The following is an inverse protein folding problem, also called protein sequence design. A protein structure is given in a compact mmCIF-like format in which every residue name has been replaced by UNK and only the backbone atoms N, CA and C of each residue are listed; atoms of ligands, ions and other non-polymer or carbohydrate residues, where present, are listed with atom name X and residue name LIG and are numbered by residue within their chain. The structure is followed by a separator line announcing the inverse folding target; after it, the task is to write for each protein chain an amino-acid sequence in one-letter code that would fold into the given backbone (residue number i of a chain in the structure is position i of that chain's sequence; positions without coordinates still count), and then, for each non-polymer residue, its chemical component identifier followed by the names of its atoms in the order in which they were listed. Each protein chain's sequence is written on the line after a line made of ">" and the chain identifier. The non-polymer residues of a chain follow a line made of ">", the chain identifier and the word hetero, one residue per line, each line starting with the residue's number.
data_IF_340265935083
#
_entry.id   IF_340265935083
#
_cell.length_a   1.000
_cell.length_b   1.000
_cell.length_c   1.000
_cell.angle_alpha   90.00
_cell.angle_beta   90.00
_cell.angle_gamma   90.00
#
_symmetry.space_group_name_H-M   'P 1'
#
loop_
_entity.id
_entity.type
_entity.pdbx_description
1 polymer ?
#
# COMPACT_ATOMS: atom_id res chain seq x y z
N UNK A 1 24.34 -57.00 3.02
CA UNK A 1 24.33 -57.63 2.20
C UNK A 1 23.52 -55.99 1.99
N UNK A 2 24.75 -55.04 1.08
CA UNK A 2 24.99 -53.92 0.13
C UNK A 2 23.15 -52.78 0.58
N UNK A 3 23.65 -51.35 1.12
CA UNK A 3 22.63 -50.71 0.70
C UNK A 3 23.15 -49.17 0.28
N UNK A 4 22.92 -48.72 -1.02
CA UNK A 4 23.75 -47.84 -1.47
C UNK A 4 23.06 -46.63 -1.18
N UNK A 5 23.13 -45.79 -0.30
CA UNK A 5 22.85 -44.64 0.25
C UNK A 5 23.17 -43.82 -1.03
N UNK A 6 22.26 -42.70 -1.82
CA UNK A 6 22.94 -41.93 -3.21
C UNK A 6 22.53 -40.30 -2.23
N UNK A 7 23.59 -39.86 -1.79
CA UNK A 7 24.01 -38.30 -1.10
C UNK A 7 22.94 -37.71 -2.52
N UNK A 8 21.97 -37.05 -2.73
CA UNK A 8 21.61 -36.16 -3.62
C UNK A 8 22.57 -34.47 -3.10
N UNK A 9 23.27 -34.28 -3.35
CA UNK A 9 24.39 -32.67 -2.77
C UNK A 9 23.54 -31.73 -3.53
N UNK A 10 22.27 -31.33 -2.80
CA UNK A 10 21.79 -29.92 -2.77
C UNK A 10 22.50 -28.76 -2.77
N UNK A 11 23.10 -28.43 -3.23
CA UNK A 11 23.54 -27.03 -3.40
C UNK A 11 23.29 -25.65 -2.42
N UNK A 12 23.78 -25.31 -0.97
CA UNK A 12 23.09 -24.12 -0.83
C UNK A 12 22.76 -22.91 -1.95
N UNK A 13 21.99 -21.86 -1.62
CA UNK A 13 21.25 -20.81 -2.22
C UNK A 13 22.99 -19.46 -2.48
N UNK A 14 23.57 -19.77 -1.37
CA UNK A 14 24.81 -18.74 -1.08
C UNK A 14 25.88 -19.81 -1.57
N UNK A 15 25.96 -20.51 -1.79
CA UNK A 15 27.07 -21.65 -2.52
C UNK A 15 26.94 -21.53 -4.26
N UNK A 16 25.54 -21.13 -4.51
CA UNK A 16 25.09 -20.65 -6.04
C UNK A 16 25.73 -19.34 -6.50
N UNK A 17 25.59 -18.44 -5.38
CA UNK A 17 25.87 -17.25 -5.71
C UNK A 17 27.41 -16.91 -5.51
N UNK A 18 28.08 -17.69 -5.09
CA UNK A 18 29.66 -17.88 -5.29
C UNK A 18 30.23 -18.05 -6.41
N UNK A 19 29.75 -19.35 -7.00
CA UNK A 19 29.95 -19.88 -8.17
C UNK A 19 29.32 -18.88 -9.49
N UNK A 20 28.34 -18.02 -9.41
CA UNK A 20 28.23 -16.98 -10.70
C UNK A 20 29.22 -15.74 -10.60
N UNK A 21 29.82 -15.51 -9.57
CA UNK A 21 30.64 -14.43 -9.22
C UNK A 21 32.47 -14.36 -9.53
N UNK A 22 32.50 -15.79 -10.27
CA UNK A 22 34.18 -16.32 -10.33
C UNK A 22 34.29 -16.36 -12.15
N UNK A 23 33.63 -16.31 -12.98
CA UNK A 23 33.30 -16.71 -14.30
C UNK A 23 33.52 -15.37 -15.18
N UNK A 24 33.58 -14.21 -14.85
CA UNK A 24 33.85 -13.02 -16.11
C UNK A 24 34.82 -12.13 -15.97
N UNK A 25 36.35 -13.03 -16.61
CA UNK A 25 37.05 -12.15 -17.48
C UNK A 25 37.44 -12.93 -18.42
N UNK A 26 37.31 -13.25 -19.87
CA UNK A 26 38.07 -13.03 -20.28
C UNK A 26 37.40 -13.12 -22.42
N UNK A 27 37.17 -12.82 -23.55
CA UNK A 27 37.56 -13.45 -24.42
C UNK A 27 36.25 -12.39 -25.80
N UNK A 28 36.74 -11.45 -26.49
CA UNK A 28 36.49 -10.98 -27.52
C UNK A 28 35.90 -12.06 -28.65
N UNK A 29 34.43 -11.36 -29.26
CA UNK A 29 34.92 -11.37 -30.53
C UNK A 29 34.08 -12.72 -31.13
N UNK A 30 32.61 -12.40 -31.97
CA UNK A 30 32.24 -12.77 -32.95
C UNK A 30 30.88 -12.99 -33.60
N UNK A 31 30.12 -11.87 -34.32
CA UNK A 31 29.05 -11.89 -35.09
C UNK A 31 28.50 -13.14 -35.39
N UNK A 32 27.11 -13.35 -35.38
CA UNK A 32 26.14 -14.01 -36.34
C UNK A 32 24.61 -13.76 -35.91
N UNK A 33 23.34 -13.32 -36.65
CA UNK A 33 22.53 -13.00 -36.65
C UNK A 33 21.46 -14.62 -36.65
N UNK A 34 20.42 -14.58 -35.69
CA UNK A 34 19.10 -14.44 -36.26
C UNK A 34 18.37 -15.16 -34.99
N UNK A 35 17.16 -14.91 -35.26
CA UNK A 35 15.77 -14.88 -34.42
C UNK A 35 15.11 -15.29 -33.70
N UNK A 36 14.28 -13.77 -33.01
CA UNK A 36 13.09 -13.70 -32.84
C UNK A 36 13.15 -14.56 -30.84
N UNK A 37 12.36 -13.45 -30.24
CA UNK A 37 12.12 -13.62 -28.74
C UNK A 37 12.06 -12.68 -28.19
N UNK A 38 10.80 -12.27 -28.01
CA UNK A 38 11.01 -10.28 -27.17
C UNK A 38 10.13 -10.89 -25.69
N UNK A 39 11.71 -10.63 -24.76
CA UNK A 39 11.64 -11.12 -23.70
C UNK A 39 12.62 -9.90 -22.90
N UNK A 40 12.69 -8.32 -23.30
CA UNK A 40 13.33 -7.55 -23.07
C UNK A 40 12.90 -6.90 -21.27
N UNK A 41 13.08 -7.50 -20.59
CA UNK A 41 13.31 -7.20 -19.35
C UNK A 41 14.90 -6.28 -19.60
N UNK A 42 15.00 -5.13 -20.12
CA UNK A 42 16.46 -4.24 -19.48
C UNK A 42 16.75 -4.09 -18.43
N UNK A 43 17.38 -5.19 -17.96
CA UNK A 43 18.17 -4.86 -16.70
C UNK A 43 19.26 -3.78 -17.00
N UNK A 44 18.53 -2.22 -16.22
CA UNK A 44 19.12 -1.12 -16.04
C UNK A 44 20.29 -1.58 -15.05
N UNK A 45 21.62 -1.38 -15.30
CA UNK A 45 21.93 -1.32 -14.69
C UNK A 45 22.19 -0.75 -13.19
N UNK A 46 22.17 -1.38 -11.76
CA UNK A 46 21.68 -0.81 -11.17
C UNK A 46 22.58 0.05 -10.18
N UNK A 47 22.43 1.00 -10.70
CA UNK A 47 23.10 2.32 -9.83
C UNK A 47 23.02 1.97 -8.17
N UNK A 48 24.18 2.08 -7.61
CA UNK A 48 24.33 1.37 -5.97
C UNK A 48 23.33 2.81 -5.55
N UNK A 49 22.27 2.49 -4.31
CA UNK A 49 21.74 3.60 -3.58
C UNK A 49 22.29 3.96 -2.68
N UNK A 50 22.37 5.46 -2.93
CA UNK A 50 23.48 6.42 -1.64
C UNK A 50 22.95 6.51 -0.83
N UNK A 51 23.58 5.74 0.49
CA UNK A 51 23.10 5.44 2.16
C UNK A 51 22.71 6.83 2.47
N UNK A 52 23.37 7.73 1.84
CA UNK A 52 23.33 9.32 3.10
C UNK A 52 22.49 10.30 1.98
N UNK A 53 21.70 9.79 1.11
CA UNK A 53 20.86 11.12 0.25
C UNK A 53 19.32 10.95 0.63
N UNK A 54 18.78 9.96 1.75
CA UNK A 54 17.48 10.50 1.92
C UNK A 54 16.70 11.63 2.31
N UNK A 55 15.90 11.83 1.50
CA UNK A 55 15.43 13.32 2.00
C UNK A 55 14.70 13.49 3.27
N UNK A 56 14.45 14.24 4.12
CA UNK A 56 13.69 14.51 5.12
C UNK A 56 13.37 15.64 5.76
N UNK A 57 11.76 15.27 6.39
CA UNK A 57 11.09 16.25 6.85
C UNK A 57 11.06 16.75 8.30
N UNK A 58 11.15 18.08 9.03
CA UNK A 58 11.06 18.27 9.78
C UNK A 58 9.56 18.48 10.42
N UNK A 59 9.35 17.83 11.50
CA UNK A 59 7.79 18.06 11.92
C UNK A 59 8.20 19.54 12.76
N UNK A 60 7.03 20.46 12.52
CA UNK A 60 7.17 21.81 12.98
C UNK A 60 6.68 21.72 14.44
N UNK A 61 6.02 21.04 14.93
CA UNK A 61 5.28 20.42 16.51
C UNK A 61 6.51 19.90 17.40
N UNK A 62 6.52 18.54 16.85
CA UNK A 62 8.38 17.92 17.85
C UNK A 62 9.07 17.88 17.23
N UNK A 63 9.65 18.40 16.57
CA UNK A 63 10.83 19.15 15.59
C UNK A 63 11.65 17.92 14.84
N UNK A 64 10.86 16.72 15.35
CA UNK A 64 11.33 14.81 14.68
C UNK A 64 11.82 15.29 12.90
N UNK A 65 12.77 14.63 12.64
CA UNK A 65 13.54 14.63 11.43
C UNK A 65 13.18 13.28 10.99
N UNK A 66 11.89 13.68 9.86
CA UNK A 66 11.47 12.42 9.58
C UNK A 66 11.95 12.00 8.19
N UNK A 67 12.28 10.89 7.71
CA UNK A 67 12.45 10.33 6.25
C UNK A 67 11.28 10.62 5.45
N UNK A 68 11.64 11.48 4.19
CA UNK A 68 9.88 11.30 3.77
C UNK A 68 9.71 9.95 2.91
N UNK A 69 10.21 8.96 2.64
CA UNK A 69 10.27 7.28 2.21
C UNK A 69 9.53 6.93 4.12
N UNK A 70 8.33 6.99 4.26
CA UNK A 70 8.03 5.96 5.29
C UNK A 70 7.39 4.16 5.44
N UNK A 71 7.72 3.64 6.00
CA UNK A 71 7.73 2.00 5.47
C UNK A 71 6.53 1.60 6.37
N UNK A 72 5.10 1.38 5.00
CA UNK A 72 4.25 0.62 5.64
C UNK A 72 4.54 -0.89 6.10
N UNK A 73 3.48 -0.89 7.13
CA UNK A 73 4.61 -1.92 7.33
C UNK A 73 2.68 -2.99 7.46
N UNK A 74 2.39 -2.63 6.58
CA UNK A 74 0.27 -3.40 6.19
C UNK A 74 0.82 -4.61 5.44
N UNK A 75 1.78 -5.12 4.04
CA UNK A 75 2.05 -5.54 3.18
C UNK A 75 2.96 -6.32 3.34
N UNK A 76 3.63 -6.84 4.55
CA UNK A 76 4.67 -7.50 5.33
C UNK A 76 4.66 -8.67 4.40
N UNK A 77 5.72 -9.67 3.40
CA UNK A 77 5.95 -10.68 3.30
C UNK A 77 5.94 -11.60 4.10
N UNK A 78 5.31 -13.00 3.10
CA UNK A 78 5.04 -14.29 4.07
C UNK A 78 5.62 -15.44 3.61
N UNK A 79 5.36 -16.19 3.96
CA UNK A 79 6.81 -17.38 3.27
C UNK A 79 6.61 -18.11 2.31
N UNK A 80 5.36 -17.63 1.81
CA UNK A 80 4.79 -18.17 0.26
C UNK A 80 5.55 -16.82 -0.72
N UNK A 81 5.65 -16.23 -0.37
CA UNK A 81 6.15 -14.68 -0.66
C UNK A 81 5.26 -13.84 -1.64
N UNK A 82 4.61 -13.55 -1.35
CA UNK A 82 3.66 -13.21 -0.70
C UNK A 82 3.66 -11.69 -0.02
N UNK A 83 2.46 -10.91 -0.23
CA UNK A 83 2.11 -9.67 0.91
C UNK A 83 1.17 -10.53 1.87
N UNK A 84 1.64 -10.41 3.59
CA UNK A 84 1.33 -11.54 4.57
C UNK A 84 -0.20 -10.73 4.97
N UNK A 85 -0.64 -10.29 4.10
CA UNK A 85 -2.08 -9.38 4.00
C UNK A 85 -2.91 -10.64 3.05
N UNK A 86 -2.41 -11.11 2.40
CA UNK A 86 -3.15 -11.96 1.29
C UNK A 86 -3.60 -13.49 1.88
N UNK A 87 -3.33 -13.95 2.50
CA UNK A 87 -3.80 -15.13 3.09
C UNK A 87 -3.72 -15.73 4.68
N UNK A 88 -3.51 -16.86 4.99
CA UNK A 88 -3.48 -17.38 6.10
C UNK A 88 -1.51 -17.69 6.38
N UNK A 89 -0.88 -17.58 5.75
CA UNK A 89 0.45 -17.67 5.59
C UNK A 89 1.07 -16.90 6.52
N UNK A 90 2.30 -17.16 7.04
CA UNK A 90 2.84 -16.71 8.13
C UNK A 90 3.89 -15.41 7.60
N UNK A 91 3.73 -14.46 8.39
CA UNK A 91 4.78 -13.63 8.11
C UNK A 91 6.34 -14.45 8.01
N UNK A 92 7.20 -13.66 6.86
CA UNK A 92 8.78 -13.64 6.65
C UNK A 92 9.59 -13.28 7.71
N UNK A 93 9.75 -13.49 8.60
CA UNK A 93 10.20 -12.92 9.47
C UNK A 93 11.66 -12.07 9.49
N UNK A 94 12.29 -13.15 8.81
CA UNK A 94 13.76 -13.19 7.91
C UNK A 94 13.27 -12.01 7.11
N UNK A 95 12.94 -11.86 5.93
CA UNK A 95 12.61 -11.39 5.23
C UNK A 95 12.47 -9.46 5.71
N UNK A 96 11.35 -9.43 6.17
CA UNK A 96 11.21 -8.44 7.06
C UNK A 96 12.30 -7.85 7.82
N UNK A 97 12.95 -8.39 8.50
CA UNK A 97 14.10 -8.03 9.36
C UNK A 97 15.47 -7.85 7.84
N UNK A 98 15.48 -8.37 7.08
CA UNK A 98 15.91 -7.91 5.79
C UNK A 98 15.89 -6.51 4.94
N UNK A 99 14.46 -6.33 4.94
CA UNK A 99 14.25 -5.12 4.50
C UNK A 99 14.00 -3.92 5.41
N UNK A 100 13.76 -4.25 6.40
CA UNK A 100 14.12 -3.36 7.74
C UNK A 100 15.69 -2.54 7.67
N UNK A 101 16.36 -3.66 8.03
CA UNK A 101 18.12 -3.45 8.47
C UNK A 101 18.46 -2.38 6.50
N UNK A 102 17.76 -3.02 4.88
CA UNK A 102 18.31 -1.99 4.41
C UNK A 102 17.75 -0.84 3.96
N UNK A 103 16.11 -0.38 4.71
CA UNK A 103 15.99 0.74 5.25
C UNK A 103 16.39 1.30 5.80
N UNK A 104 16.74 1.24 6.98
CA UNK A 104 17.54 1.75 8.16
C UNK A 104 19.10 2.44 7.20
N UNK A 105 19.41 1.66 6.82
CA UNK A 105 20.78 1.46 5.94
C UNK A 105 20.64 2.55 5.46
N UNK A 106 19.77 2.84 4.48
CA UNK A 106 19.63 3.50 3.29
C UNK A 106 18.76 5.07 3.88
N UNK A 107 18.49 5.10 5.25
CA UNK A 107 18.06 6.17 6.08
C UNK A 107 16.63 6.48 5.90
N UNK A 108 15.75 5.50 5.80
CA UNK A 108 14.49 5.31 6.06
C UNK A 108 14.04 5.47 7.68
N UNK A 109 13.24 6.08 8.19
CA UNK A 109 13.46 6.16 9.75
C UNK A 109 12.27 5.84 10.23
N UNK A 110 10.83 6.24 9.52
CA UNK A 110 9.35 6.28 10.14
C UNK A 110 8.83 4.68 9.23
N UNK A 111 8.44 4.63 10.62
CA UNK A 111 7.98 2.40 10.59
C UNK A 111 5.99 2.77 10.92
N UNK A 112 4.98 2.53 9.76
CA UNK A 112 4.18 2.78 9.88
C UNK A 112 3.41 1.19 10.36
N UNK A 113 3.07 0.92 11.15
CA UNK A 113 1.88 -0.21 11.86
C UNK A 113 0.43 -0.19 12.27
N UNK A 114 -0.25 -1.13 12.92
CA UNK A 114 -0.89 -1.10 13.31
C UNK A 114 -1.68 -2.22 13.73
N UNK A 115 -2.19 -2.63 15.19
CA UNK A 115 -2.96 -4.13 15.57
C UNK A 115 -4.03 -4.67 14.24
N UNK A 116 -4.66 -3.87 13.60
CA UNK A 116 -5.11 -4.30 12.35
C UNK A 116 -4.56 -4.96 11.26
N UNK A 117 -3.34 -4.79 11.19
CA UNK A 117 -2.48 -5.63 9.80
C UNK A 117 -2.12 -6.59 10.31
N UNK A 118 -1.85 -7.39 8.89
CA UNK A 118 -1.47 -9.20 9.20
C UNK A 118 -2.26 -9.60 9.87
N UNK A 119 -3.62 -9.60 10.17
CA UNK A 119 -4.66 -10.07 11.02
C UNK A 119 -4.15 -9.82 12.44
N UNK A 120 -3.34 -8.73 12.61
CA UNK A 120 -2.91 -8.64 14.35
C UNK A 120 -1.15 -8.76 14.47
N UNK A 121 -0.76 -9.44 13.35
CA UNK A 121 0.69 -9.84 13.24
C UNK A 121 1.86 -8.85 13.31
N UNK A 122 1.07 -7.71 12.85
CA UNK A 122 2.02 -6.54 11.69
C UNK A 122 3.10 -5.92 13.17
N UNK A 123 2.40 -5.78 14.38
CA UNK A 123 2.88 -4.60 15.31
C UNK A 123 3.86 -5.62 16.10
N UNK A 124 3.98 -7.12 16.38
CA UNK A 124 4.91 -8.27 16.42
C UNK A 124 6.31 -8.38 15.94
N UNK A 125 5.84 -8.24 14.24
CA UNK A 125 6.98 -8.31 13.34
C UNK A 125 7.64 -7.60 12.86
N UNK A 126 7.28 -5.70 13.21
CA UNK A 126 7.67 -4.65 13.13
C UNK A 126 8.53 -4.78 14.49
N UNK A 127 8.04 -5.12 15.87
CA UNK A 127 8.89 -4.83 16.84
C UNK A 127 10.25 -6.18 17.05
N UNK A 128 9.96 -7.26 16.39
CA UNK A 128 11.29 -8.40 16.56
C UNK A 128 12.11 -7.42 15.21
N UNK A 129 11.79 -6.87 14.21
CA UNK A 129 12.75 -6.22 13.43
C UNK A 129 13.12 -5.01 13.58
N UNK A 130 12.54 -3.83 14.40
CA UNK A 130 12.98 -2.71 15.22
C UNK A 130 13.78 -2.86 16.40
N UNK A 131 14.07 -3.55 17.18
CA UNK A 131 14.40 -4.16 18.01
C UNK A 131 15.73 -4.33 18.32
N UNK A 132 16.56 -4.64 16.95
CA UNK A 132 17.73 -5.07 16.47
C UNK A 132 18.64 -3.91 16.23
N UNK A 133 17.70 -2.67 16.06
CA UNK A 133 18.21 -1.61 15.95
C UNK A 133 18.37 -0.39 17.71
N UNK A 134 19.34 0.60 17.53
CA UNK A 134 18.98 1.36 18.57
C UNK A 134 17.84 2.52 18.44
N UNK A 135 17.08 2.16 19.19
CA UNK A 135 15.62 3.18 19.54
C UNK A 135 15.28 4.43 18.70
N UNK A 136 16.82 5.26 18.69
CA UNK A 136 16.93 6.54 18.38
C UNK A 136 17.33 6.14 16.77
N UNK A 137 17.17 5.58 16.14
CA UNK A 137 17.45 5.52 14.47
C UNK A 137 15.96 5.63 14.12
N UNK A 138 14.87 5.57 14.63
CA UNK A 138 13.89 4.92 13.72
C UNK A 138 12.56 5.40 15.02
N UNK A 139 11.39 5.82 14.29
CA UNK A 139 10.30 6.51 14.99
C UNK A 139 9.18 5.25 14.53
N UNK A 140 8.13 5.03 15.64
CA UNK A 140 7.28 4.22 15.07
C UNK A 140 5.77 4.92 15.09
N UNK A 141 4.88 4.35 14.19
CA UNK A 141 3.76 4.83 14.25
C UNK A 141 2.76 3.63 14.33
N UNK A 142 1.74 3.78 15.25
CA UNK A 142 0.61 2.81 15.41
C UNK A 142 -0.63 3.42 15.66
N UNK A 143 -1.90 2.39 15.69
CA UNK A 143 -3.11 3.05 15.37
C UNK A 143 -3.61 2.37 16.33
N UNK A 144 -4.79 3.14 17.45
CA UNK A 144 -5.97 2.82 18.68
C UNK A 144 -6.71 2.15 17.02
N UNK A 145 -6.96 0.57 16.58
CA UNK A 145 -8.31 0.33 15.86
C UNK A 145 -9.26 -0.07 16.12
N UNK A 146 -10.04 0.27 17.39
CA UNK A 146 -10.79 -0.33 18.06
C UNK A 146 -12.00 -0.18 16.94
N UNK A 147 -11.98 -1.09 15.83
CA UNK A 147 -13.06 -0.87 14.72
C UNK A 147 -14.38 -1.72 15.26
N UNK A 148 -14.48 -2.58 16.05
CA UNK A 148 -15.61 -4.11 16.10
C UNK A 148 -16.20 -2.94 17.54
N UNK A 149 -17.99 -3.22 17.96
CA UNK A 149 -18.25 -2.61 18.70
C UNK A 149 -17.78 -3.16 19.90
N UNK A 150 -17.52 -4.63 20.46
CA UNK A 150 -17.13 -5.42 21.46
C UNK A 150 -15.62 -4.63 21.88
N UNK A 151 -14.62 -3.69 21.18
CA UNK A 151 -13.79 -2.97 21.50
C UNK A 151 -13.40 -1.12 22.08
N UNK A 152 -15.03 -0.82 22.08
CA UNK A 152 -15.30 0.19 22.25
C UNK A 152 -15.01 0.41 23.92
N UNK A 153 -15.05 -0.16 24.42
CA UNK A 153 -15.23 0.28 25.60
C UNK A 153 -14.08 1.24 26.36
N UNK A 154 -13.78 1.31 27.23
CA UNK A 154 -12.39 2.16 27.64
C UNK A 154 -11.36 1.25 28.05
N UNK A 155 -11.88 0.43 28.68
CA UNK A 155 -10.93 -0.84 29.08
C UNK A 155 -10.60 -1.60 27.79
N UNK A 156 -11.17 -2.14 27.00
CA UNK A 156 -10.91 -2.52 25.66
C UNK A 156 -10.31 -1.76 24.84
N UNK A 157 -9.65 -0.77 24.60
CA UNK A 157 -9.26 0.14 23.72
C UNK A 157 -8.00 0.72 24.71
N UNK A 158 -7.55 1.08 26.29
CA UNK A 158 -6.64 0.54 26.82
C UNK A 158 -5.88 -0.61 26.77
N UNK A 159 -6.33 -1.42 26.50
CA UNK A 159 -5.72 -2.69 26.61
C UNK A 159 -5.17 -3.34 25.49
N UNK A 160 -6.16 -2.81 24.38
CA UNK A 160 -5.31 -2.61 23.08
C UNK A 160 -4.21 -1.67 23.08
N UNK A 161 -4.08 -0.47 22.90
CA UNK A 161 -3.10 0.51 22.81
C UNK A 161 -1.89 -0.27 24.36
N UNK A 162 -1.89 -0.60 25.40
CA UNK A 162 -1.26 -1.62 26.05
C UNK A 162 -0.59 -2.76 25.49
N UNK A 163 -1.37 -3.36 24.16
CA UNK A 163 -0.87 -4.42 24.22
C UNK A 163 0.02 -4.13 22.58
N UNK A 164 -0.27 -2.67 21.92
CA UNK A 164 0.46 -2.34 21.06
C UNK A 164 1.95 -1.97 21.83
N UNK A 165 2.62 -1.51 23.00
CA UNK A 165 3.71 -1.03 23.39
C UNK A 165 4.29 -2.67 23.69
N UNK A 166 3.59 -3.15 24.09
CA UNK A 166 3.78 -5.08 24.44
C UNK A 166 4.47 -5.65 22.92
N UNK A 167 4.00 -5.65 22.36
CA UNK A 167 4.27 -6.12 20.46
C UNK A 167 5.32 -5.35 19.96
N UNK A 168 5.18 -4.37 20.04
CA UNK A 168 6.47 -3.34 19.34
C UNK A 168 7.65 -3.84 20.44
N UNK A 169 7.33 -4.01 21.56
CA UNK A 169 8.58 -4.12 22.34
C UNK A 169 8.93 -2.50 22.66
N UNK A 170 8.58 -2.00 22.85
CA UNK A 170 8.67 -0.59 23.16
C UNK A 170 8.22 0.56 24.49
N UNK A 171 8.82 0.99 25.28
CA UNK A 171 7.62 1.83 26.21
C UNK A 171 7.03 3.18 25.91
N UNK A 172 7.25 3.52 24.52
CA UNK A 172 7.01 5.13 24.51
C UNK A 172 6.33 4.31 22.95
N UNK A 173 5.59 4.93 22.17
CA UNK A 173 5.47 5.25 20.73
C UNK A 173 4.96 6.67 19.97
N UNK A 174 6.05 6.70 19.12
CA UNK A 174 6.89 8.49 18.33
C UNK A 174 5.48 9.33 17.95
N UNK A 175 4.64 7.92 16.95
CA UNK A 175 3.33 8.72 16.60
C UNK A 175 2.06 7.80 16.83
N UNK A 176 1.02 8.04 17.54
CA UNK A 176 -0.24 7.58 17.57
C UNK A 176 -1.12 8.06 16.93
N UNK A 177 -1.98 7.14 16.51
CA UNK A 177 -3.03 7.61 15.81
C UNK A 177 -4.75 7.07 15.87
N UNK A 178 -5.76 7.91 16.14
CA UNK A 178 -7.06 7.09 15.54
C UNK A 178 -7.17 6.74 14.56
N UNK A 179 -7.56 5.45 14.35
CA UNK A 179 -7.89 4.53 13.21
C UNK A 179 -8.91 5.14 12.41
N UNK A 180 -8.96 5.23 10.93
CA UNK A 180 -10.23 5.46 10.15
C UNK A 180 -11.23 6.29 10.52
N UNK A 181 -11.07 7.58 11.64
CA UNK A 181 -12.34 8.10 11.37
C UNK A 181 -12.98 8.50 10.87
N UNK A 182 -14.04 9.16 10.52
CA UNK A 182 -14.83 9.34 9.30
C UNK A 182 -15.25 8.08 8.91
N UNK A 183 -14.74 6.62 9.26
CA UNK A 183 -15.83 5.32 8.88
C UNK A 183 -17.27 4.75 9.26
N UNK A 184 -17.69 4.16 9.02
CA UNK A 184 -18.74 3.57 9.12
C UNK A 184 -20.21 4.30 9.32
N UNK A 185 -20.62 4.61 10.63
CA UNK A 185 -21.64 5.90 10.69
C UNK A 185 -21.02 7.16 10.60
N UNK A 186 -20.11 7.59 10.62
CA UNK A 186 -19.17 9.01 10.83
C UNK A 186 -19.09 9.44 12.17
N UNK A 187 -20.26 10.62 12.37
CA UNK A 187 -19.64 11.16 13.57
C UNK A 187 -20.30 10.78 14.99
N UNK A 188 -21.25 9.55 14.60
CA UNK A 188 -21.56 8.65 15.74
C UNK A 188 -21.08 8.13 15.91
N UNK A 189 -20.20 6.97 14.97
CA UNK A 189 -19.07 5.96 15.68
C UNK A 189 -18.27 6.56 16.14
N UNK A 190 -17.56 7.72 15.29
CA UNK A 190 -16.27 8.77 16.21
C UNK A 190 -16.32 8.83 17.40
N UNK A 191 -17.87 9.01 17.29
CA UNK A 191 -18.32 9.44 19.25
C UNK A 191 -18.10 8.39 20.01
N UNK A 192 -18.69 7.19 19.57
CA UNK A 192 -19.01 5.91 20.24
C UNK A 192 -17.73 5.57 20.80
N UNK A 193 -16.25 5.30 19.48
CA UNK A 193 -15.29 5.23 19.50
C UNK A 193 -13.93 5.57 20.20
N UNK A 194 -14.29 7.29 20.31
CA UNK A 194 -12.88 7.99 21.04
C UNK A 194 -13.57 8.86 21.80
N UNK A 195 -14.83 9.49 22.10
CA UNK A 195 -15.48 10.43 23.07
C UNK A 195 -16.61 9.83 24.40
N UNK A 196 -17.03 8.86 23.98
CA UNK A 196 -18.21 8.83 25.17
C UNK A 196 -17.24 8.14 25.69
N UNK A 197 -16.69 7.26 25.72
CA UNK A 197 -15.90 6.29 26.72
C UNK A 197 -14.36 7.05 27.44
N UNK A 198 -14.40 7.86 26.69
CA UNK A 198 -13.19 8.94 27.34
C UNK A 198 -11.99 8.66 27.21
N UNK A 199 -12.03 7.58 26.07
CA UNK A 199 -10.38 7.11 25.45
C UNK A 199 -9.56 8.31 24.76
N UNK A 200 -10.45 9.34 24.31
CA UNK A 200 -9.64 10.53 23.67
C UNK A 200 -8.59 11.17 24.65
N UNK A 201 -9.73 11.28 25.92
CA UNK A 201 -8.80 11.96 27.19
C UNK A 201 -7.63 11.05 27.32
N UNK A 202 -8.02 9.90 27.98
CA UNK A 202 -6.46 9.17 27.97
C UNK A 202 -5.00 9.45 27.26
N UNK A 203 -5.67 9.17 25.54
CA UNK A 203 -4.50 9.22 24.83
C UNK A 203 -3.58 10.45 25.14
N UNK A 204 -4.77 11.52 25.18
CA UNK A 204 -3.88 12.64 25.82
C UNK A 204 -3.44 12.55 26.94
N UNK A 205 -3.74 12.25 28.08
CA UNK A 205 -2.97 12.08 29.07
C UNK A 205 -1.66 11.50 28.84
N UNK A 206 -1.68 10.29 28.32
CA UNK A 206 -0.56 9.59 27.75
C UNK A 206 0.75 10.54 26.76
N UNK A 207 0.12 11.27 26.35
CA UNK A 207 0.81 12.49 25.50
C UNK A 207 1.42 13.33 26.73
N UNK A 208 0.89 13.82 27.65
CA UNK A 208 1.33 14.60 27.94
C UNK A 208 2.63 13.63 29.55
N UNK A 209 1.99 12.88 29.57
CA UNK A 209 3.16 11.93 30.28
C UNK A 209 4.36 11.02 29.30
N UNK A 210 4.12 11.42 28.37
CA UNK A 210 5.66 11.42 27.13
C UNK A 210 5.30 9.98 26.40
N UNK A 211 4.33 8.90 27.16
CA UNK A 211 4.04 7.83 26.27
C UNK A 211 3.55 7.99 25.60
N UNK A 212 3.33 8.84 24.77
CA UNK A 212 2.67 9.11 23.11
C UNK A 212 3.34 10.79 22.90
N UNK A 213 4.68 10.65 22.41
CA UNK A 213 5.15 11.23 21.89
C UNK A 213 4.33 12.93 20.46
N UNK A 214 3.74 12.09 19.82
CA UNK A 214 3.18 12.62 18.90
C UNK A 214 1.21 12.13 19.13
N UNK A 215 0.37 12.63 18.58
CA UNK A 215 -1.13 12.39 18.65
C UNK A 215 -1.03 12.70 17.36
N UNK A 216 -2.10 12.20 16.37
CA UNK A 216 -2.46 12.46 15.50
C UNK A 216 -3.86 11.36 14.96
N UNK A 217 -4.48 11.53 13.74
CA UNK A 217 -5.55 10.56 13.31
C UNK A 217 -5.19 10.59 11.78
N UNK A 218 -6.05 9.06 11.28
CA UNK A 218 -6.03 8.97 10.01
C UNK A 218 -7.58 8.70 9.75
N UNK A 219 -7.61 9.41 8.66
CA UNK A 219 -9.06 9.65 8.30
C UNK A 219 -9.69 9.06 7.01
N UNK A 220 -10.82 8.75 6.54
CA UNK A 220 -11.69 7.38 5.71
C UNK A 220 -12.83 8.31 5.81
N UNK A 221 -13.28 8.31 4.57
CA UNK A 221 -14.92 8.63 4.45
C UNK A 221 -15.43 9.98 5.04
N UNK A 222 -16.63 10.00 6.14
CA UNK A 222 -17.06 11.08 6.60
C UNK A 222 -16.47 12.65 6.49
N UNK A 223 -16.37 13.76 5.69
CA UNK A 223 -15.33 14.81 6.14
C UNK A 223 -15.69 15.75 7.08
N UNK A 224 -17.40 14.90 7.47
CA UNK A 224 -17.54 16.06 8.81
C UNK A 224 -16.94 15.88 10.33
N UNK A 225 -16.36 14.56 10.17
CA UNK A 225 -15.46 14.19 11.39
C UNK A 225 -14.36 14.77 10.89
N UNK A 226 -13.39 14.85 9.95
CA UNK A 226 -12.27 15.64 9.42
C UNK A 226 -12.58 17.00 9.69
N UNK A 227 -13.29 17.94 9.48
CA UNK A 227 -13.79 18.99 9.43
C UNK A 227 -13.91 19.22 11.51
N UNK A 228 -14.32 18.70 11.98
CA UNK A 228 -14.80 18.66 13.34
C UNK A 228 -13.69 18.48 14.30
N UNK A 229 -12.98 17.37 13.37
CA UNK A 229 -11.40 17.19 14.35
C UNK A 229 -10.27 18.53 14.18
N UNK A 230 -10.38 19.32 13.15
CA UNK A 230 -9.88 19.91 13.02
C UNK A 230 -10.58 21.29 13.39
N UNK A 231 -11.42 21.23 13.24
CA UNK A 231 -12.02 22.90 14.04
C UNK A 231 -12.25 22.98 15.77
N UNK A 232 -11.37 21.49 16.47
CA UNK A 232 -11.39 21.52 17.66
C UNK A 232 -9.23 21.12 17.79
N UNK A 233 -8.63 21.51 16.64
CA UNK A 233 -7.31 21.64 16.79
C UNK A 233 -6.68 22.54 17.90
N UNK A 234 -7.23 23.53 18.26
CA UNK A 234 -6.27 23.97 19.07
C UNK A 234 -6.96 23.25 20.51
N UNK A 235 -7.73 22.69 21.13
CA UNK A 235 -8.24 21.56 22.03
C UNK A 235 -7.18 20.41 21.99
N UNK A 236 -7.14 20.20 20.82
CA UNK A 236 -6.42 18.35 20.74
C UNK A 236 -5.20 18.31 20.55
N UNK A 237 -4.88 19.73 20.25
CA UNK A 237 -2.93 19.67 19.43
C UNK A 237 -2.50 18.63 18.63
N UNK A 238 -3.28 18.48 17.36
CA UNK A 238 -2.82 17.44 16.50
C UNK A 238 -1.43 17.42 16.07
N UNK A 239 -0.63 16.81 16.28
CA UNK A 239 1.12 16.96 16.12
C UNK A 239 0.53 16.34 14.18
N UNK A 240 0.05 15.45 13.73
CA UNK A 240 -0.25 14.81 12.47
C UNK A 240 -1.52 14.77 12.25
N UNK A 241 -1.60 14.29 11.13
CA UNK A 241 -2.87 13.93 10.36
C UNK A 241 -2.82 12.88 8.89
N UNK A 242 -2.65 11.62 8.93
CA UNK A 242 -2.53 10.52 7.88
C UNK A 242 -4.18 10.41 7.04
N UNK A 243 -3.52 11.02 5.53
CA UNK A 243 -4.89 11.22 4.65
C UNK A 243 -4.05 10.32 3.22
N UNK A 244 -5.31 9.70 2.65
CA UNK A 244 -5.12 9.16 1.48
C UNK A 244 -4.83 10.42 0.71
N UNK A 245 -3.62 10.36 -0.63
CA UNK A 245 -3.06 11.29 -1.37
C UNK A 245 -2.73 10.90 -2.68
N UNK A 246 -2.84 11.24 -3.82
CA UNK A 246 -2.26 10.72 -4.95
C UNK A 246 -2.67 11.29 -6.31
N UNK A 247 -2.18 11.16 -7.32
CA UNK A 247 -2.34 12.59 -8.28
C UNK A 247 -3.80 12.17 -9.04
N UNK A 248 -4.38 10.98 -8.81
CA UNK A 248 -5.89 10.38 -8.87
C UNK A 248 -6.86 10.99 -7.92
N UNK A 249 -6.59 10.66 -7.18
CA UNK A 249 -7.26 11.60 -5.77
C UNK A 249 -7.16 12.61 -5.20
N UNK A 250 -6.39 13.37 -5.82
CA UNK A 250 -6.18 14.74 -5.55
C UNK A 250 -7.63 15.34 -6.01
N UNK A 251 -7.92 15.33 -7.07
CA UNK A 251 -9.44 16.16 -8.19
C UNK A 251 -10.44 15.21 -8.33
N UNK A 252 -10.53 13.77 -7.89
CA UNK A 252 -11.17 12.23 -8.54
C UNK A 252 -11.90 11.50 -7.03
N UNK A 253 -11.16 11.80 -6.21
CA UNK A 253 -11.27 10.81 -5.06
C UNK A 253 -13.04 10.71 -4.96
N UNK A 254 -13.77 12.23 -4.96
CA UNK A 254 -15.67 11.95 -4.27
C UNK A 254 -16.11 11.55 -5.87
N UNK A 255 -15.00 11.31 -6.90
CA UNK A 255 -16.06 10.73 -8.44
C UNK A 255 -15.93 9.39 -7.83
N UNK A 256 -14.86 9.01 -7.97
CA UNK A 256 -14.47 7.30 -7.79
C UNK A 256 -15.18 6.93 -6.95
N UNK A 257 -15.29 7.55 -5.79
CA UNK A 257 -16.39 7.51 -4.77
C UNK A 257 -16.72 8.09 -3.70
N UNK A 258 -18.20 8.37 -4.00
CA UNK A 258 -19.10 9.64 -3.51
C UNK A 258 -19.13 9.83 -1.76
N UNK A 259 -18.49 8.70 -1.14
CA UNK A 259 -17.98 9.24 0.38
C UNK A 259 -16.58 9.69 0.55
N UNK A 260 -15.47 9.43 -0.91
CA UNK A 260 -14.36 10.13 -0.48
C UNK A 260 -14.47 11.57 -0.66
N UNK A 261 -13.42 12.15 -0.47
CA UNK A 261 -12.96 13.34 -0.29
C UNK A 261 -11.69 13.47 -1.29
N UNK A 262 -11.77 15.01 -2.12
CA UNK A 262 -10.76 15.45 -3.06
C UNK A 262 -9.30 15.42 -2.06
N UNK A 263 -8.30 15.15 -2.54
CA UNK A 263 -7.20 14.83 -1.51
C UNK A 263 -6.73 16.20 -1.60
N UNK A 264 -7.04 17.47 -2.57
CA UNK A 264 -6.40 18.80 -2.61
C UNK A 264 -7.44 19.26 -1.96
N UNK A 265 -8.87 19.59 -1.37
CA UNK A 265 -9.30 19.59 0.12
C UNK A 265 -8.37 19.41 1.21
N UNK A 266 -8.54 18.28 1.35
CA UNK A 266 -7.77 17.53 2.73
C UNK A 266 -6.58 18.36 3.32
N UNK A 267 -5.21 18.14 2.13
CA UNK A 267 -4.53 19.01 1.97
C UNK A 267 -4.53 20.51 2.25
N UNK A 268 -5.48 21.03 1.33
CA UNK A 268 -5.51 22.35 1.95
C UNK A 268 -5.75 22.66 2.95
N UNK A 269 -7.23 21.82 3.66
CA UNK A 269 -7.27 22.26 5.26
C UNK A 269 -6.18 22.05 6.20
N UNK A 270 -5.12 20.72 6.20
CA UNK A 270 -4.15 20.70 7.34
C UNK A 270 -2.99 21.70 6.78
N UNK A 271 -3.08 22.22 5.53
CA UNK A 271 -1.87 23.30 5.19
C UNK A 271 -2.48 24.69 5.97
N UNK A 272 -3.49 25.00 5.75
CA UNK A 272 -3.90 26.79 6.77
C UNK A 272 -3.88 26.26 8.18
N UNK A 273 -3.83 24.73 8.44
CA UNK A 273 -3.32 25.14 9.98
C UNK A 273 -1.88 24.83 10.35
N UNK A 274 -1.13 24.46 9.44
CA UNK A 274 0.11 23.92 9.92
C UNK A 274 0.66 22.77 10.06
N UNK A 275 -0.71 21.75 9.95
CA UNK A 275 -0.63 20.35 10.45
C UNK A 275 0.19 19.63 9.31
N UNK A 276 1.38 18.78 9.81
CA UNK A 276 1.86 18.05 9.04
C UNK A 276 1.09 16.61 8.03
N UNK A 277 1.10 16.50 7.02
CA UNK A 277 0.25 15.76 6.40
C UNK A 277 1.16 14.10 6.38
N UNK A 278 0.61 12.82 6.87
CA UNK A 278 1.34 11.82 6.74
C UNK A 278 0.48 10.77 5.69
N UNK A 279 1.18 10.53 4.23
CA UNK A 279 0.70 10.25 3.08
C UNK A 279 0.25 8.55 3.30
N UNK A 280 -0.92 7.92 3.41
CA UNK A 280 -1.13 7.09 2.95
C UNK A 280 -2.05 6.70 1.23
N UNK A 281 -1.70 5.41 0.85
CA UNK A 281 -2.60 5.06 -0.21
C UNK A 281 -1.84 5.84 -1.62
N UNK A 282 0.14 6.18 -1.41
CA UNK A 282 0.31 6.81 -2.74
C UNK A 282 0.24 6.28 -4.33
N UNK A 283 -0.34 5.02 -3.94
CA UNK A 283 -0.72 4.11 -5.01
C UNK A 283 -1.55 3.90 -5.49
N UNK A 284 -2.77 3.56 -4.42
CA UNK A 284 -4.53 3.43 -4.64
C UNK A 284 -3.73 1.69 -4.55
N UNK A 285 -3.15 1.66 -3.44
CA UNK A 285 -2.91 -0.77 -3.32
C UNK A 285 -2.21 -0.44 -5.14
N UNK A 286 -1.64 -0.19 -5.33
CA UNK A 286 -0.93 -1.03 -6.36
C UNK A 286 -0.87 -0.25 -8.04
N UNK A 287 -2.79 0.21 -7.90
CA UNK A 287 -3.42 0.70 -9.27
C UNK A 287 -2.70 2.15 -9.76
N UNK A 288 -1.46 2.52 -9.13
CA UNK A 288 -0.91 3.51 -9.62
C UNK A 288 0.39 2.94 -10.50
N UNK A 289 0.86 2.08 -10.16
CA UNK A 289 2.02 1.19 -10.89
C UNK A 289 1.75 0.36 -11.93
N UNK A 290 0.18 -0.02 -12.12
CA UNK A 290 -0.49 -0.64 -12.93
C UNK A 290 -1.47 -0.23 -13.87
N UNK A 291 -0.86 0.41 -14.72
CA UNK A 291 -2.11 1.59 -15.26
C UNK A 291 -1.82 1.40 -16.56
N UNK A 292 -3.08 1.45 -17.89
CA UNK A 292 -2.93 1.80 -19.22
C UNK A 292 -1.94 1.15 -19.60
N UNK A 293 -1.34 0.84 -20.87
CA UNK A 293 -0.60 0.86 -21.46
C UNK A 293 -0.05 2.27 -22.21
N UNK A 294 -1.09 3.06 -22.29
CA UNK A 294 -1.19 4.52 -23.35
C UNK A 294 -0.76 5.28 -22.07
N UNK A 295 -1.15 5.00 -20.60
CA UNK A 295 -0.64 5.91 -19.46
C UNK A 295 0.70 5.95 -19.29
N UNK A 296 1.17 4.00 -19.30
CA UNK A 296 2.63 4.18 -19.11
C UNK A 296 3.49 4.36 -20.21
N UNK A 297 2.96 4.74 -21.56
CA UNK A 297 4.01 4.95 -22.55
C UNK A 297 4.09 6.72 -22.00
N UNK A 298 2.85 7.66 -22.19
CA UNK A 298 2.70 8.95 -21.58
C UNK A 298 3.85 9.24 -20.90
N UNK A 299 4.05 8.56 -19.25
CA UNK A 299 4.68 8.67 -18.56
C UNK A 299 6.51 8.48 -19.04
N UNK A 300 6.52 7.24 -19.66
CA UNK A 300 7.69 6.93 -20.23
C UNK A 300 8.46 7.91 -20.77
N UNK A 301 7.41 8.36 -22.19
CA UNK A 301 7.82 9.54 -23.26
C UNK A 301 8.58 10.62 -21.99
N UNK A 302 8.07 11.22 -21.21
CA UNK A 302 8.51 12.28 -20.55
C UNK A 302 9.58 11.96 -19.65
N UNK A 303 9.81 10.71 -18.63
CA UNK A 303 10.92 10.28 -18.24
C UNK A 303 11.03 8.85 -18.38
N UNK A 304 12.00 8.36 -19.35
CA UNK A 304 12.00 6.91 -19.75
C UNK A 304 13.02 5.84 -18.45
N UNK A 305 13.40 6.64 -17.90
CA UNK A 305 14.38 5.66 -16.65
C UNK A 305 13.52 5.29 -15.39
N UNK A 306 12.56 6.59 -15.45
CA UNK A 306 11.70 6.66 -13.98
C UNK A 306 10.72 5.71 -13.92
N UNK A 307 10.55 4.64 -13.21
CA UNK A 307 9.52 3.97 -12.51
C UNK A 307 7.98 4.60 -12.96
N UNK A 308 6.69 3.81 -13.12
CA UNK A 308 5.65 4.29 -13.60
C UNK A 308 5.09 4.92 -12.13
N UNK A 309 5.88 3.71 -10.50
CA UNK A 309 5.01 4.64 -9.50
C UNK A 309 5.49 5.68 -8.83
N UNK A 310 6.86 5.53 -9.59
CA UNK A 310 7.61 6.90 -9.25
C UNK A 310 7.06 8.63 -9.32
N UNK A 311 6.24 8.34 -10.50
CA UNK A 311 5.44 9.66 -10.08
C UNK A 311 4.75 9.62 -9.46
N UNK A 312 3.62 8.81 -8.82
CA UNK A 312 2.70 8.93 -7.70
C UNK A 312 3.24 9.30 -6.21
N UNK A 313 4.51 8.65 -5.77
CA UNK A 313 5.29 8.92 -5.07
C UNK A 313 5.86 10.82 -4.98
N UNK A 314 6.60 10.79 -6.28
CA UNK A 314 7.03 12.31 -6.40
C UNK A 314 6.08 13.64 -6.23
N UNK A 315 4.46 12.95 -6.71
CA UNK A 315 3.67 13.76 -6.57
C UNK A 315 3.58 14.28 -5.15
N UNK A 316 2.79 13.47 -4.33
CA UNK A 316 2.95 13.32 -2.54
C UNK A 316 3.99 13.78 -2.22
N UNK A 317 5.46 13.43 -2.41
CA UNK A 317 6.37 14.10 -1.76
C UNK A 317 6.99 15.47 -1.99
N UNK A 318 6.42 15.75 -3.23
CA UNK A 318 6.55 17.24 -3.68
C UNK A 318 5.73 18.29 -2.97
N UNK A 319 4.72 18.17 -2.54
CA UNK A 319 4.14 19.09 -1.50
C UNK A 319 4.41 19.26 -0.23
N UNK A 320 4.44 20.55 -0.12
CA UNK A 320 5.11 21.22 1.01
C UNK A 320 4.24 21.33 2.20
N UNK A 321 4.61 20.62 3.14
CA UNK A 321 3.88 19.99 4.62
C UNK A 321 3.69 18.94 4.47
N UNK A 322 3.93 17.72 4.08
CA UNK A 322 3.80 16.47 3.70
C UNK A 322 5.54 15.94 4.75
N UNK A 323 5.17 15.26 5.60
CA UNK A 323 5.55 14.68 6.34
C UNK A 323 6.45 13.69 5.84
N UNK A 324 5.87 12.54 5.33
CA UNK A 324 6.22 11.71 5.11
C UNK A 324 5.04 10.60 4.33
N UNK A 325 5.71 9.95 3.05
CA UNK A 325 4.63 9.05 2.25
C UNK A 325 5.21 7.29 2.67
N UNK A 326 3.97 7.10 2.83
CA UNK A 326 4.17 5.48 3.35
C UNK A 326 3.74 4.53 2.34
N UNK A 327 4.58 3.70 2.25
CA UNK A 327 4.55 2.79 0.88
C UNK A 327 4.67 1.04 2.07
N UNK A 328 4.05 0.35 1.31
CA UNK A 328 3.77 -1.00 1.86
C UNK A 328 4.63 -1.96 1.02
N UNK A 329 5.46 -2.01 1.78
CA UNK A 329 7.20 -2.55 0.58
C UNK A 329 7.05 -4.09 1.02
N UNK A 330 6.81 -5.17 0.09
CA UNK A 330 6.52 -6.72 0.25
C UNK A 330 7.99 -7.15 -0.23
N UNK A 331 8.86 -6.91 -1.28
CA UNK A 331 9.92 -7.10 -1.36
C UNK A 331 10.82 -6.45 -2.01
N UNK A 332 12.31 -6.75 -2.15
CA UNK A 332 13.57 -5.75 -1.75
C UNK A 332 13.65 -4.66 -3.09
N UNK A 333 13.13 -4.83 -4.36
CA UNK A 333 12.96 -4.48 -5.64
C UNK A 333 11.99 -3.35 -5.23
N UNK A 334 11.03 -3.34 -4.44
CA UNK A 334 9.87 -2.33 -3.85
C UNK A 334 10.89 -1.27 -3.29
N UNK A 335 11.60 -1.46 -2.13
CA UNK A 335 11.88 -0.98 -1.71
C UNK A 335 13.25 0.11 -2.04
N UNK A 336 14.44 -0.84 -3.43
CA UNK A 336 14.82 -0.14 -3.97
C UNK A 336 14.72 1.28 -4.93
N UNK A 337 13.30 0.64 -5.41
CA UNK A 337 12.45 1.71 -6.26
C UNK A 337 12.63 2.80 -5.79
N UNK A 338 11.60 2.53 -4.60
CA UNK A 338 11.16 3.83 -3.74
C UNK A 338 12.21 4.64 -3.32
N UNK A 339 13.40 4.06 -3.08
CA UNK A 339 14.54 4.81 -2.37
C UNK A 339 14.96 5.85 -3.51
N UNK A 340 15.42 5.35 -4.75
CA UNK A 340 16.07 5.66 -5.97
C UNK A 340 15.40 6.74 -6.40
N UNK A 341 13.63 6.90 -5.72
CA UNK A 341 13.00 8.24 -5.80
C UNK A 341 12.85 9.19 -4.40
N UNK A 342 13.56 8.84 -3.71
CA UNK A 342 13.51 9.48 -2.03
C UNK A 342 14.75 9.64 -2.36
N UNK A 343 15.85 9.55 -2.66
CA UNK A 343 16.93 9.37 -1.87
C UNK A 343 18.16 9.98 -2.54
N UNK A 344 18.32 11.22 -3.37
CA UNK A 344 17.01 12.55 -3.17
C UNK A 344 16.02 12.34 -4.26
N UNK A 345 14.94 13.17 -3.25
CA UNK A 345 13.10 13.67 -3.89
C UNK A 345 13.90 14.51 -5.15
N UNK A 346 13.71 14.34 -6.54
CA UNK A 346 13.55 15.10 -7.16
C UNK A 346 12.25 15.95 -7.27
N UNK A 347 11.69 16.57 -6.88
CA UNK A 347 10.59 17.70 -6.55
C UNK A 347 10.08 17.37 -8.24
N UNK A 348 8.92 17.78 -8.40
CA UNK A 348 7.80 17.86 -9.68
C UNK A 348 7.96 19.24 -9.51
N UNK A 349 8.11 20.20 -10.77
CA UNK A 349 7.79 21.00 -11.48
C UNK A 349 6.12 21.27 -11.65
N UNK A 350 5.93 22.33 -11.66
CA UNK A 350 4.38 23.09 -12.48
C UNK A 350 3.83 22.13 -13.46
N UNK A 351 4.70 21.94 -14.12
CA UNK A 351 4.60 21.46 -15.09
C UNK A 351 4.26 19.82 -15.11
N UNK A 352 5.10 19.55 -14.39
CA UNK A 352 5.02 18.01 -13.94
C UNK A 352 3.69 17.83 -13.37
N UNK A 353 3.01 18.59 -11.87
CA UNK A 353 1.91 18.60 -11.41
C UNK A 353 1.01 18.71 -12.52
N UNK A 354 0.92 19.96 -13.55
CA UNK A 354 -0.11 19.99 -15.07
C UNK A 354 -0.65 18.77 -15.41
N UNK A 355 0.87 17.89 -15.86
CA UNK A 355 1.09 16.95 -16.84
C UNK A 355 0.60 15.82 -15.90
N UNK A 356 0.51 15.61 -14.68
CA UNK A 356 -0.01 14.11 -13.83
C UNK A 356 -1.55 14.71 -13.54
N UNK A 357 -2.16 15.84 -13.43
CA UNK A 357 -3.77 16.00 -13.94
C UNK A 357 -3.87 15.85 -14.73
N UNK A 358 -3.29 16.33 -15.88
CA UNK A 358 -3.88 15.52 -17.54
C UNK A 358 -3.89 14.38 -17.93
N UNK A 359 -3.01 13.48 -17.16
CA UNK A 359 -3.04 12.01 -16.89
C UNK A 359 -4.07 11.40 -16.29
N UNK A 360 -4.23 11.91 -14.90
CA UNK A 360 -5.22 11.71 -14.17
C UNK A 360 -6.82 11.92 -14.89
N UNK A 361 -7.59 12.68 -15.76
CA UNK A 361 -8.06 13.24 -16.31
C UNK A 361 -8.39 12.27 -17.68
N UNK A 362 -7.19 11.74 -18.06
CA UNK A 362 -7.19 10.82 -19.15
C UNK A 362 -7.53 8.47 -18.43
N UNK A 363 -6.74 8.84 -17.36
CA UNK A 363 -7.29 7.53 -16.59
C UNK A 363 -8.55 7.34 -15.91
N UNK A 364 -9.10 8.63 -16.29
CA UNK A 364 -10.73 8.72 -15.46
C UNK A 364 -11.53 8.14 -16.85
N UNK A 365 -11.13 7.85 -17.82
CA UNK A 365 -12.02 7.33 -19.10
C UNK A 365 -12.02 5.64 -19.26
N UNK A 366 -11.21 5.08 -18.41
CA UNK A 366 -10.88 3.74 -18.54
C UNK A 366 -11.91 3.12 -17.19
N UNK A 367 -13.37 2.10 -17.56
CA UNK A 367 -14.29 1.76 -16.67
C UNK A 367 -13.09 0.74 -15.46
N UNK A 368 -12.57 1.12 -14.85
CA UNK A 368 -11.68 0.34 -13.59
C UNK A 368 -12.34 0.35 -12.64
N UNK A 369 -12.75 -1.09 -11.76
CA UNK A 369 -12.92 -1.03 -10.67
C UNK A 369 -12.15 -0.65 -9.86
N UNK A 370 -12.57 0.36 -8.67
CA UNK A 370 -11.71 1.20 -7.76
C UNK A 370 -11.06 0.56 -6.32
N UNK A 371 -10.93 -0.95 -6.70
CA UNK A 371 -10.52 -1.95 -5.49
C UNK A 371 -8.89 -1.25 -5.28
N UNK A 372 -8.76 -1.17 -4.31
CA UNK A 372 -7.36 -0.85 -4.06
C UNK A 372 -6.59 -2.05 -2.96
N UNK A 373 -7.32 -3.07 -3.01
CA UNK A 373 -6.15 -4.75 -2.53
C UNK A 373 -6.46 -4.66 -0.82
N UNK A 374 -7.18 -3.46 -0.17
CA UNK A 374 -7.26 -3.65 1.21
C UNK A 374 -8.18 -5.00 2.10
N UNK A 375 -8.35 -5.44 1.49
CA UNK A 375 -9.26 -6.69 1.95
C UNK A 375 -9.85 -6.46 3.50
N UNK A 376 -10.73 -5.46 3.43
CA UNK A 376 -11.44 -5.60 4.37
C UNK A 376 -12.61 -6.40 4.03
N UNK A 377 -13.07 -6.79 2.84
CA UNK A 377 -13.87 -7.84 2.59
C UNK A 377 -13.79 -8.96 3.05
N UNK A 378 -12.44 -9.26 3.25
CA UNK A 378 -12.38 -10.80 3.85
C UNK A 378 -12.02 -11.22 5.16
N UNK A 379 -12.29 -12.39 5.66
CA UNK A 379 -12.97 -13.56 4.99
C UNK A 379 -13.97 -13.58 4.10
N UNK A 380 -14.29 -13.87 2.23
CA UNK A 380 -15.51 -13.93 2.33
C UNK A 380 -16.54 -15.26 3.04
N UNK A 381 -17.50 -15.42 3.38
CA UNK A 381 -18.07 -16.56 4.26
C UNK A 381 -18.37 -17.51 3.31
N UNK A 382 -18.74 -17.51 1.48
CA UNK A 382 -18.71 -18.45 0.68
C UNK A 382 -17.64 -18.79 -0.08
N UNK A 383 -16.00 -18.74 0.43
CA UNK A 383 -14.52 -18.60 -0.01
C UNK A 383 -14.26 -18.12 -1.42
N UNK A 384 -14.60 -17.10 -1.61
CA UNK A 384 -14.34 -15.68 -2.43
C UNK A 384 -13.62 -15.54 -2.47
N UNK A 385 -12.14 -15.08 -3.29
CA UNK A 385 -10.84 -14.26 -3.55
C UNK A 385 -11.78 -12.92 -3.90
N UNK A 386 -12.67 -12.20 -3.23
CA UNK A 386 -13.19 -11.03 -4.25
C UNK A 386 -12.14 -10.17 -4.55
N UNK A 387 -10.88 -9.59 -3.47
CA UNK A 387 -9.69 -9.10 -4.59
C UNK A 387 -9.17 -9.46 -5.47
N UNK A 388 -8.61 -10.53 -5.14
CA UNK A 388 -7.88 -11.17 -6.52
C UNK A 388 -9.12 -11.20 -7.92
N UNK A 389 -9.87 -11.17 -7.54
CA UNK A 389 -11.08 -11.20 -8.81
C UNK A 389 -11.04 -9.75 -9.48
N UNK A 390 -11.45 -9.04 -8.43
CA UNK A 390 -11.55 -7.25 -9.06
C UNK A 390 -10.18 -6.68 -9.71
N UNK A 391 -8.75 -7.25 -9.08
CA UNK A 391 -7.75 -6.73 -9.55
C UNK A 391 -7.51 -7.71 -10.81
N UNK A 392 -7.51 -8.60 -11.00
CA UNK A 392 -7.68 -9.59 -12.31
C UNK A 392 -7.83 -8.78 -13.54
N UNK A 393 -9.68 -8.09 -13.73
CA UNK A 393 -10.52 -7.64 -14.07
C UNK A 393 -10.03 -6.44 -14.72
N UNK A 394 -9.32 -5.60 -13.58
CA UNK A 394 -8.55 -4.26 -13.75
C UNK A 394 -7.11 -4.94 -14.51
N UNK A 395 -6.85 -5.59 -14.01
CA UNK A 395 -5.52 -5.56 -14.90
C UNK A 395 -5.36 -5.92 -16.39
N UNK A 396 -6.39 -7.03 -16.85
CA UNK A 396 -7.27 -7.38 -18.06
C UNK A 396 -7.48 -6.14 -19.06
N UNK A 397 -8.47 -5.43 -18.22
CA UNK A 397 -9.04 -3.94 -18.71
C UNK A 397 -7.42 -2.75 -19.14
N UNK A 398 -6.99 -3.14 -18.34
CA UNK A 398 -5.24 -1.97 -18.95
C UNK A 398 -4.64 -2.55 -19.58
N UNK A 399 -4.32 -4.05 -19.46
CA UNK A 399 -3.63 -4.77 -20.86
C UNK A 399 -4.15 -4.59 -22.20
N UNK A 400 -5.15 -4.04 -22.30
CA UNK A 400 -6.16 -4.00 -23.36
C UNK A 400 -7.04 -5.57 -23.62
N UNK A 401 -7.17 -6.54 -22.84
CA UNK A 401 -7.88 -8.05 -22.77
C UNK A 401 -9.05 -8.25 -22.38
N UNK A 402 -9.79 -7.15 -22.47
CA UNK A 402 -11.72 -7.17 -21.70
C UNK A 402 -11.92 -6.85 -23.42
N UNK A 403 -11.84 -7.56 -24.41
CA UNK A 403 -12.67 -7.46 -25.56
C UNK A 403 -13.92 -7.67 -25.39
N UNK A 404 -15.32 -5.85 -26.05
CA UNK A 404 -16.23 -5.66 -26.18
C UNK A 404 -17.11 -6.96 -27.38
N UNK A 405 -16.38 -7.33 -28.00
CA UNK A 405 -17.25 -7.98 -29.50
C UNK A 405 -16.34 -9.19 -30.32
N UNK A 406 -16.43 -10.48 -29.92
CA UNK A 406 -16.39 -11.13 -31.23
C UNK A 406 -15.72 -10.91 -32.86
N UNK A 407 -15.77 -9.78 -32.72
CA UNK A 407 -15.56 -9.15 -34.17
C UNK A 407 -14.11 -8.11 -33.57
N UNK A 408 -13.43 -8.06 -32.80
CA UNK A 408 -12.43 -7.30 -31.97
C UNK A 408 -11.58 -8.17 -32.54
N UNK A 409 -10.41 -7.50 -33.39
CA UNK A 409 -8.87 -7.62 -34.34
C UNK A 409 -8.38 -8.79 -33.05
N UNK A 410 -8.13 -8.33 -31.97
CA UNK A 410 -7.83 -8.93 -30.63
C UNK A 410 -8.52 -9.99 -30.36
N UNK A 411 -9.89 -10.17 -30.28
CA UNK A 411 -10.80 -11.53 -29.72
C UNK A 411 -9.99 -12.40 -29.19
N UNK A 412 -9.63 -13.20 -30.12
CA UNK A 412 -8.81 -14.69 -29.35
C UNK A 412 -7.49 -14.37 -28.56
N UNK A 413 -6.61 -13.50 -29.00
CA UNK A 413 -5.66 -13.27 -27.79
C UNK A 413 -6.21 -12.48 -26.74
N UNK A 414 -7.14 -11.79 -26.63
CA UNK A 414 -7.89 -11.33 -25.02
C UNK A 414 -8.45 -11.89 -24.57
N UNK A 415 -9.78 -12.53 -24.98
CA UNK A 415 -9.77 -13.71 -24.55
C UNK A 415 -9.13 -15.04 -23.95
N UNK A 416 -8.36 -15.28 -24.22
CA UNK A 416 -7.06 -16.31 -23.68
C UNK A 416 -6.66 -16.05 -22.33
N UNK A 417 -5.79 -14.26 -22.74
CA UNK A 417 -5.14 -13.88 -21.77
C UNK A 417 -5.90 -13.60 -20.44
N UNK A 418 -7.45 -13.46 -20.51
CA UNK A 418 -8.33 -12.92 -20.12
C UNK A 418 -8.43 -14.15 -18.94
N UNK A 419 -9.13 -15.41 -19.62
CA UNK A 419 -9.64 -16.68 -19.42
C UNK A 419 -8.75 -17.60 -18.29
N UNK A 420 -7.51 -17.48 -19.12
CA UNK A 420 -6.60 -18.09 -18.42
C UNK A 420 -5.55 -17.54 -17.27
N UNK A 421 -5.40 -16.31 -17.20
CA UNK A 421 -5.56 -15.23 -16.47
C UNK A 421 -6.34 -15.68 -14.97
N UNK A 422 -7.31 -15.93 -14.85
CA UNK A 422 -8.43 -15.98 -14.63
C UNK A 422 -8.12 -17.06 -13.53
N UNK A 423 -7.89 -18.17 -13.81
CA UNK A 423 -8.11 -19.08 -13.51
C UNK A 423 -6.57 -19.23 -12.38
N UNK A 424 -5.22 -18.69 -13.62
CA UNK A 424 -4.24 -18.74 -12.58
C UNK A 424 -4.16 -17.85 -11.23
N UNK A 425 -4.77 -16.51 -11.26
CA UNK A 425 -5.15 -15.61 -10.41
C UNK A 425 -6.30 -15.79 -9.25
N UNK A 426 -6.96 -16.98 -9.63
CA UNK A 426 -8.02 -17.16 -8.78
C UNK A 426 -8.35 -18.42 -9.02
N UNK A 427 -8.18 -19.44 -8.40
CA UNK A 427 -8.41 -20.96 -8.08
C UNK A 427 -10.00 -21.11 -8.12
N UNK A 428 -10.25 -22.09 -9.18
CA UNK A 428 -12.00 -22.33 -9.78
C UNK A 428 -12.92 -21.88 -7.81
N UNK A 429 -12.67 -22.52 -7.44
CA UNK A 429 -13.22 -22.74 -6.02
C UNK A 429 -13.56 -21.06 -5.69
N UNK A 430 -12.96 -20.11 -5.81
CA UNK A 430 -12.80 -18.90 -5.13
C UNK A 430 -13.71 -17.75 -6.36
N UNK A 431 -13.68 -18.47 -7.08
CA UNK A 431 -14.10 -17.31 -8.55
C UNK A 431 -15.56 -17.02 -8.26
N UNK A 432 -15.98 -15.45 -9.06
CA UNK A 432 -17.09 -14.73 -8.90
C UNK A 432 -18.95 -15.37 -9.03
N UNK A 433 -18.16 -16.43 -9.59
CA UNK A 433 -19.81 -17.67 -10.27
C UNK A 433 -20.39 -18.01 -8.77
N UNK A 434 -19.61 -18.28 -7.49
CA UNK A 434 -20.45 -18.43 -6.37
C UNK A 434 -20.90 -17.03 -5.00
N UNK A 435 -20.49 -16.40 -5.86
CA UNK A 435 -21.40 -14.82 -5.28
C UNK A 435 -22.52 -15.02 -5.17
N UNK A 436 -23.39 -15.70 -3.80
CA UNK A 436 -25.14 -15.03 -4.13
C UNK A 436 -25.20 -14.12 -3.52
N UNK A 437 -24.61 -13.00 -3.35
CA UNK A 437 -24.96 -11.63 -3.62
C UNK A 437 -25.76 -11.09 -1.96
N UNK A 438 -25.18 -11.89 -1.01
CA UNK A 438 -25.52 -11.40 0.88
C UNK A 438 -24.83 -9.99 1.56
N UNK A 439 -24.15 -8.85 0.34
CA UNK A 439 -23.82 -8.30 0.35
C UNK A 439 -22.85 -7.48 1.75
N UNK A 440 -22.68 -8.72 2.72
CA UNK A 440 -21.90 -8.67 3.48
C UNK A 440 -20.55 -7.78 3.45
N UNK A 441 -19.77 -8.34 2.09
CA UNK A 441 -18.15 -7.79 1.56
C UNK A 441 -18.04 -6.08 1.84
N UNK A 442 -19.73 -5.87 1.39
CA UNK A 442 -19.79 -3.88 1.08
C UNK A 442 -19.58 -3.41 2.03
N UNK A 443 -20.35 -3.80 3.05
CA UNK A 443 -20.34 -2.93 4.11
C UNK A 443 -18.78 -2.59 5.01
N UNK A 444 -17.68 -3.22 4.64
CA UNK A 444 -16.43 -3.31 5.08
C UNK A 444 -15.64 -2.70 3.92
N UNK A 445 -15.85 -2.37 2.70
CA UNK A 445 -15.39 -1.42 1.69
C UNK A 445 -15.25 -0.18 1.72
N UNK A 446 -14.43 0.44 2.27
CA UNK A 446 -13.58 1.95 2.53
C UNK A 446 -14.26 2.35 1.19
N UNK A 447 -13.85 1.80 -0.21
CA UNK A 447 -13.95 2.21 -1.45
C UNK A 447 -15.75 2.18 -2.29
N UNK A 448 -16.58 1.47 -1.04
CA UNK A 448 -17.84 1.62 -1.37
C UNK A 448 -17.88 1.24 -2.77
N UNK A 449 -17.21 -0.11 -2.84
CA UNK A 449 -17.59 -0.58 -4.66
C UNK A 449 -18.98 -2.00 -4.11
N UNK A 450 -19.86 -1.52 -4.60
CA UNK A 450 -21.15 -2.92 -5.09
C UNK A 450 -20.57 -4.21 -5.23
N UNK A 451 -19.64 -4.62 -4.77
CA UNK A 451 -18.90 -5.94 -4.40
C UNK A 451 -19.88 -6.95 -5.17
N UNK A 452 -20.91 -7.39 -4.69
CA UNK A 452 -21.71 -7.91 -5.34
C UNK A 452 -22.03 -7.84 -6.33
N UNK A 453 -22.63 -7.04 -7.13
CA UNK A 453 -22.43 -5.96 -8.63
C UNK A 453 -21.73 -6.45 -9.56
N UNK A 454 -20.53 -6.31 -8.81
CA UNK A 454 -18.95 -6.27 -9.80
C UNK A 454 -18.74 -7.83 -10.12
N UNK A 455 -18.71 -8.74 -9.27
CA UNK A 455 -18.95 -9.73 -8.96
C UNK A 455 -19.77 -10.81 -9.95
N UNK A 456 -21.28 -10.67 -10.08
CA UNK A 456 -21.57 -11.11 -11.20
C UNK A 456 -21.74 -10.57 -12.37
N UNK A 457 -21.22 -8.96 -12.41
CA UNK A 457 -20.61 -8.72 -13.59
C UNK A 457 -19.40 -9.22 -14.55
N UNK A 458 -18.52 -9.90 -13.63
CA UNK A 458 -17.25 -9.83 -14.07
C UNK A 458 -17.47 -11.41 -14.02
N UNK A 459 -18.60 -12.59 -13.76
CA UNK A 459 -18.98 -13.54 -13.87
C UNK A 459 -19.41 -13.70 -14.75
N UNK A 460 -20.82 -12.81 -15.49
CA UNK A 460 -21.38 -12.66 -16.74
C UNK A 460 -20.65 -12.67 -17.59
N UNK A 461 -19.50 -11.36 -17.91
CA UNK A 461 -18.65 -11.63 -18.75
C UNK A 461 -17.66 -12.66 -19.16
N UNK A 462 -17.13 -13.54 -18.15
CA UNK A 462 -16.08 -14.73 -18.08
C UNK A 462 -17.09 -15.80 -18.82
N UNK A 463 -18.12 -15.37 -18.56
CA UNK A 463 -19.27 -16.72 -19.31
C UNK A 463 -19.55 -16.75 -20.61
N UNK A 464 -19.81 -15.23 -21.07
CA UNK A 464 -19.78 -14.86 -22.42
C UNK A 464 -18.14 -15.05 -22.72
N UNK A 465 -16.86 -14.86 -22.87
CA UNK A 465 -16.00 -15.30 -23.21
C UNK A 465 -15.88 -16.86 -23.43
N UNK A 466 -15.92 -17.46 -22.78
CA UNK A 466 -15.63 -18.93 -22.81
C UNK A 466 -17.20 -19.64 -23.89
N UNK A 467 -18.36 -19.29 -23.97
CA UNK A 467 -18.89 -19.49 -24.97
C UNK A 467 -18.62 -19.07 -26.53
N UNK A 468 -17.59 -17.48 -26.67
CA UNK A 468 -17.00 -17.72 -27.54
C UNK A 468 -17.99 -16.24 -28.43
N UNK A 469 -18.52 -15.45 -27.22
CA UNK A 469 -19.44 -14.07 -27.67
C UNK A 469 -19.12 -13.19 -26.86
#
# INVERSE_FOLDING_TARGET
>A
MNDQNKNRNVLSRREFLKTIGAAGMAATGLTACAGGGNDGASAASAAEIPADRMTYRTNPTSGDKVSLLGFGMMRLPSVGGRSAREGNEEIDQEMVNELVDYAIAHGVNYFDTSPAYCRGKSERATGIALSRHPRDKYFIATKLSNFAPATWSREASVAMYRNSLKELQVDYIDYLLLHGVGMGSGMEEFESRYVKNGILDFLLEERRAGRIRNLGFSYHGDVRVFDHLLARHDEYKWNFVQIQLNYLDWKYAKRINPRNTDAEYLYGELRKRNIPAVIMEPLLGGRLSNVPGTIVARLKQREPEMSVASWAFRFAGSLPGVQTVLSGMTRMEHLQDNLRTYAPLKPLTEDDFRFLQETAAQMMRFDTIPCNDCKYCMPCPYGLDIPAILLHYNKCLNEGNVPESSQDANFRKARQAFLVGYDRSVPKLRQANRCIGCNQCSVHCPQRIDIPKELHRIDAYAERLKQGI
#
